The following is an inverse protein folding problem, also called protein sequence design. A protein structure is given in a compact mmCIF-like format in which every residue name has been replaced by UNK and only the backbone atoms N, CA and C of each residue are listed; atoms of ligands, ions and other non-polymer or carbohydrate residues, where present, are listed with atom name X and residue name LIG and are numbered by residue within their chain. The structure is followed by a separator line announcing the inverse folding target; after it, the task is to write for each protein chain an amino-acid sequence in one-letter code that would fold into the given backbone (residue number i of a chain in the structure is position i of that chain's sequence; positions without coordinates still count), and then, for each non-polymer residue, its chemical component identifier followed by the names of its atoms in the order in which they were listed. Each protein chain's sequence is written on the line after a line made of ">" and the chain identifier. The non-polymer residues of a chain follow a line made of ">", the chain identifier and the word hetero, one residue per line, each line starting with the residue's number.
data_IF_850958708792
#
_entry.id   IF_850958708792
#
_cell.length_a   1.000
_cell.length_b   1.000
_cell.length_c   1.000
_cell.angle_alpha   90.00
_cell.angle_beta   90.00
_cell.angle_gamma   90.00
#
_symmetry.space_group_name_H-M   'P 1'
#
loop_
_entity.id
_entity.type
_entity.pdbx_description
1 polymer ?
#
# COMPACT_ATOMS: atom_id res chain seq x y z
N UNK A 1 32.98 8.61 -2.15
CA UNK A 1 31.85 7.71 -1.65
C UNK A 1 30.43 8.21 -0.94
N UNK A 2 30.65 9.14 -0.38
CA UNK A 2 29.15 9.68 -0.27
C UNK A 2 28.56 10.23 -1.75
N UNK A 3 28.72 11.17 -2.58
CA UNK A 3 28.65 12.20 -3.72
C UNK A 3 27.31 10.90 -4.71
N UNK A 4 28.69 9.64 -4.74
CA UNK A 4 28.14 8.55 -6.02
C UNK A 4 26.62 7.91 -5.36
N UNK A 5 26.56 7.57 -4.20
CA UNK A 5 24.94 7.12 -3.57
C UNK A 5 24.07 8.11 -3.28
N UNK A 6 24.29 9.53 -3.32
CA UNK A 6 23.44 10.49 -3.68
C UNK A 6 22.71 10.76 -5.16
N UNK A 7 24.05 10.47 -6.16
CA UNK A 7 23.72 10.47 -7.56
C UNK A 7 22.83 9.40 -7.87
N UNK A 8 23.17 8.00 -7.15
CA UNK A 8 22.63 7.38 -7.32
C UNK A 8 21.20 6.84 -7.47
N UNK A 9 20.76 7.71 -6.19
CA UNK A 9 19.65 7.73 -5.52
C UNK A 9 18.33 8.52 -6.69
N UNK A 10 19.34 9.54 -6.65
CA UNK A 10 18.75 10.68 -7.60
C UNK A 10 18.56 9.84 -9.38
N UNK A 11 19.07 9.17 -9.83
CA UNK A 11 19.23 8.57 -11.11
C UNK A 11 17.82 7.55 -11.04
N UNK A 12 17.90 6.93 -10.06
CA UNK A 12 16.19 5.35 -10.26
C UNK A 12 14.92 6.56 -10.18
N UNK A 13 15.51 7.86 -8.63
CA UNK A 13 14.07 8.42 -9.17
C UNK A 13 13.89 9.49 -10.47
N UNK A 14 14.87 9.86 -10.70
CA UNK A 14 14.78 10.48 -12.31
C UNK A 14 14.01 9.51 -13.27
N UNK A 15 14.61 8.33 -12.85
CA UNK A 15 14.11 7.51 -14.07
C UNK A 15 12.32 7.08 -14.15
N UNK A 16 12.16 7.00 -12.96
CA UNK A 16 10.50 6.62 -13.06
C UNK A 16 9.60 7.89 -13.18
N UNK A 17 9.23 8.50 -13.87
CA UNK A 17 8.29 9.77 -14.49
C UNK A 17 6.86 9.58 -14.48
N UNK A 18 6.19 8.29 -14.69
CA UNK A 18 4.63 7.48 -15.01
C UNK A 18 4.62 6.13 -14.58
N UNK A 19 3.27 6.03 -14.08
CA UNK A 19 2.66 4.62 -13.51
C UNK A 19 3.30 3.97 -14.45
N UNK A 20 3.51 4.09 -15.89
CA UNK A 20 3.72 3.10 -16.86
C UNK A 20 5.37 2.10 -16.60
N UNK A 21 6.56 3.46 -16.16
CA UNK A 21 7.48 3.00 -15.60
C UNK A 21 7.56 2.66 -14.57
N UNK A 22 6.84 2.62 -13.28
CA UNK A 22 6.47 1.87 -12.06
C UNK A 22 5.93 0.42 -12.51
N UNK A 23 5.50 0.34 -13.28
CA UNK A 23 4.32 -1.26 -13.61
C UNK A 23 5.69 -1.99 -14.19
N UNK A 24 6.42 -1.28 -15.39
CA UNK A 24 7.83 -2.13 -15.84
C UNK A 24 8.86 -2.41 -14.67
N UNK A 25 8.73 -1.38 -13.89
CA UNK A 25 9.77 -1.69 -12.94
C UNK A 25 9.38 -2.94 -11.34
N UNK A 26 8.14 -2.86 -11.79
CA UNK A 26 7.21 -3.73 -10.75
C UNK A 26 7.33 -5.40 -11.67
N UNK A 27 6.94 -5.21 -13.14
CA UNK A 27 7.22 -6.07 -14.16
C UNK A 27 8.46 -7.29 -13.65
N UNK A 28 9.69 -6.16 -14.11
CA UNK A 28 11.13 -6.92 -14.05
C UNK A 28 11.22 -7.43 -12.52
N UNK A 29 10.88 -6.57 -11.48
CA UNK A 29 11.30 -7.84 -10.20
C UNK A 29 10.07 -8.80 -10.40
N UNK A 30 9.35 -8.81 -10.31
CA UNK A 30 7.91 -10.53 -10.61
C UNK A 30 8.63 -10.93 -11.37
N UNK A 31 9.93 -10.92 -12.25
CA UNK A 31 10.74 -11.74 -13.24
C UNK A 31 11.56 -12.07 -12.48
N UNK A 32 12.26 -11.64 -12.13
CA UNK A 32 13.49 -11.69 -11.34
C UNK A 32 13.43 -12.62 -10.07
N UNK A 33 11.99 -12.57 -9.19
CA UNK A 33 11.62 -13.27 -8.20
C UNK A 33 10.23 -13.30 -8.12
N UNK A 34 9.33 -14.52 -8.79
CA UNK A 34 8.12 -14.11 -8.95
C UNK A 34 7.40 -14.94 -7.29
N UNK A 35 7.54 -15.12 -6.77
CA UNK A 35 7.56 -15.27 -5.20
C UNK A 35 7.61 -14.35 -4.05
N UNK A 36 8.15 -13.03 -4.77
CA UNK A 36 8.40 -12.01 -3.49
C UNK A 36 7.32 -10.97 -3.92
N UNK A 37 6.51 -10.28 -3.14
CA UNK A 37 5.56 -9.50 -3.30
C UNK A 37 6.57 -8.15 -3.16
N UNK A 38 5.96 -7.42 -4.18
CA UNK A 38 6.21 -5.81 -4.67
C UNK A 38 5.01 -4.76 -4.26
N UNK A 39 6.51 -3.98 -3.33
CA UNK A 39 5.33 -3.22 -2.30
C UNK A 39 5.75 -1.48 -2.80
N UNK A 40 4.81 -1.11 -2.70
CA UNK A 40 4.42 0.32 -3.57
C UNK A 40 4.23 1.41 -2.10
N UNK A 41 5.69 2.22 -2.01
CA UNK A 41 4.93 3.40 -0.72
C UNK A 41 4.41 4.45 -1.07
N UNK A 42 3.47 4.92 -0.63
CA UNK A 42 2.95 6.38 -1.13
C UNK A 42 3.06 7.07 0.13
N UNK A 43 3.24 8.33 0.04
CA UNK A 43 2.71 9.10 0.78
C UNK A 43 1.35 9.65 0.94
N UNK A 44 1.07 9.73 2.46
CA UNK A 44 -0.64 10.22 2.15
C UNK A 44 -0.43 11.95 1.92
N UNK A 45 -1.45 12.10 1.13
CA UNK A 45 -1.42 13.56 0.13
C UNK A 45 -2.85 13.35 -0.49
N UNK A 46 -3.66 14.79 -0.56
CA UNK A 46 -4.73 14.79 -1.64
C UNK A 46 -4.10 14.10 -3.07
N UNK A 47 -5.10 13.23 -3.19
CA UNK A 47 -5.01 13.01 -4.85
C UNK A 47 -4.69 11.55 -4.83
N UNK A 48 -3.91 11.35 -3.45
CA UNK A 48 -3.19 9.89 -3.85
C UNK A 48 -3.99 8.74 -3.85
N UNK A 49 -5.66 8.79 -3.80
CA UNK A 49 -5.74 7.50 -4.29
C UNK A 49 -6.11 7.06 -5.35
N UNK A 50 -5.86 8.23 -6.91
CA UNK A 50 -5.78 8.16 -7.93
C UNK A 50 -4.31 7.63 -8.31
N UNK A 51 -3.35 8.00 -7.40
CA UNK A 51 -2.23 7.59 -7.81
C UNK A 51 -2.25 5.71 -7.33
N UNK A 52 -2.76 5.53 -5.91
CA UNK A 52 -3.06 4.19 -5.87
C UNK A 52 -3.84 3.49 -6.21
N UNK A 53 -4.85 3.97 -7.77
CA UNK A 53 -5.40 3.15 -8.36
C UNK A 53 -4.39 3.00 -9.54
N UNK A 54 -3.65 3.63 -10.09
CA UNK A 54 -2.66 3.39 -11.08
C UNK A 54 -1.63 2.05 -10.85
N UNK A 55 -1.45 2.81 -9.23
CA UNK A 55 -0.18 1.57 -8.85
C UNK A 55 -0.46 -0.09 -8.85
N UNK A 56 -2.06 -0.11 -7.91
CA UNK A 56 -2.83 -1.40 -8.39
C UNK A 56 -3.12 -1.74 -9.73
N UNK A 57 -3.40 -0.79 -10.60
CA UNK A 57 -3.10 -1.38 -12.12
C UNK A 57 -1.90 -1.49 -12.41
N UNK A 58 -0.89 -1.33 -11.89
CA UNK A 58 0.58 -1.76 -12.03
C UNK A 58 0.83 -2.92 -11.76
N UNK A 59 0.26 -3.56 -10.97
CA UNK A 59 0.67 -5.19 -10.34
C UNK A 59 1.24 -5.02 -9.24
N UNK A 60 0.89 -3.57 -8.13
CA UNK A 60 1.82 -4.07 -7.02
C UNK A 60 1.04 -5.24 -5.77
N UNK A 61 1.53 -5.65 -5.54
CA UNK A 61 0.89 -6.88 -4.18
C UNK A 61 0.30 -5.72 -3.35
N UNK A 62 1.11 -4.64 -2.54
CA UNK A 62 1.28 -3.70 -1.42
C UNK A 62 1.13 -2.96 -1.65
N UNK A 63 0.27 -1.68 -1.27
CA UNK A 63 0.40 -0.33 -1.32
C UNK A 63 0.73 0.29 0.14
N UNK A 64 1.44 0.62 0.52
CA UNK A 64 2.05 0.72 1.48
C UNK A 64 1.34 2.79 2.09
N UNK A 65 0.74 2.82 2.57
CA UNK A 65 0.51 4.33 2.68
C UNK A 65 1.15 5.17 4.04
N UNK A 66 1.53 5.98 4.32
CA UNK A 66 2.64 6.61 5.06
C UNK A 66 2.07 8.00 5.28
N UNK A 67 1.94 8.15 6.62
CA UNK A 67 1.79 9.56 7.17
C UNK A 67 2.94 10.49 7.11
N UNK A 68 2.42 11.46 7.54
CA UNK A 68 3.55 12.91 7.61
C UNK A 68 4.87 12.66 8.71
N UNK A 69 4.51 11.91 9.59
CA UNK A 69 5.52 11.19 10.79
C UNK A 69 5.92 9.93 10.35
N UNK A 70 5.29 9.22 9.19
CA UNK A 70 6.11 7.84 8.32
C UNK A 70 7.71 8.55 7.70
N UNK A 71 8.12 7.86 7.65
CA UNK A 71 10.06 7.40 6.79
C UNK A 71 11.00 7.54 8.03
N UNK A 72 12.32 8.07 7.92
CA UNK A 72 13.46 7.75 8.72
C UNK A 72 13.26 8.63 9.99
N UNK A 73 14.00 8.46 10.72
CA UNK A 73 14.42 9.18 12.00
C UNK A 73 15.43 10.14 11.65
N UNK A 74 16.03 9.93 10.59
CA UNK A 74 17.23 10.82 9.52
C UNK A 74 16.63 12.03 9.12
N UNK A 75 15.29 11.90 8.66
CA UNK A 75 14.55 13.20 7.98
C UNK A 75 14.73 14.35 8.80
N UNK A 76 14.93 15.58 7.87
CA UNK A 76 15.01 16.71 8.74
C UNK A 76 14.00 17.28 9.61
N UNK A 77 13.48 17.63 11.00
CA UNK A 77 12.65 18.18 11.47
C UNK A 77 10.98 18.96 10.80
N UNK A 78 11.67 19.80 9.45
CA UNK A 78 10.91 20.76 9.01
C UNK A 78 10.05 19.53 8.08
N UNK A 79 10.87 18.29 6.96
CA UNK A 79 9.94 17.45 6.49
C UNK A 79 9.17 16.61 7.21
N UNK A 80 9.63 16.02 8.26
CA UNK A 80 8.34 15.31 9.15
C UNK A 80 7.35 16.19 9.31
N UNK A 81 6.85 17.57 9.52
CA UNK A 81 6.15 18.23 9.70
C UNK A 81 5.45 18.90 8.70
N UNK A 82 6.20 18.89 7.35
CA UNK A 82 5.96 19.72 6.59
C UNK A 82 5.46 18.64 5.34
N UNK A 83 6.22 17.53 5.48
CA UNK A 83 5.92 16.84 4.03
C UNK A 83 4.75 15.90 4.44
N UNK A 84 3.82 15.95 3.34
CA UNK A 84 2.29 14.79 4.30
C UNK A 84 1.37 15.34 5.01
N UNK A 85 0.37 14.24 4.75
CA UNK A 85 -1.34 14.42 5.72
C UNK A 85 -0.68 13.10 6.53
N UNK A 86 -1.63 13.68 7.75
CA UNK A 86 -2.11 12.14 8.64
C UNK A 86 -2.80 10.98 7.57
N UNK A 87 -2.32 9.97 7.60
CA UNK A 87 -2.05 8.60 7.19
C UNK A 87 -3.35 8.27 7.61
N UNK A 88 -4.41 8.76 8.36
CA UNK A 88 -5.87 8.33 8.13
C UNK A 88 -6.34 9.03 7.17
N UNK A 89 -6.40 10.11 6.86
CA UNK A 89 -6.66 11.11 5.53
C UNK A 89 -6.23 9.84 4.25
N UNK A 90 -5.20 9.87 4.08
CA UNK A 90 -4.57 8.63 2.97
C UNK A 90 -4.83 7.64 2.07
N UNK A 91 -5.55 6.99 4.26
CA UNK A 91 -5.90 5.51 4.14
C UNK A 91 -6.78 5.35 3.36
N UNK A 92 -7.92 6.31 3.75
CA UNK A 92 -9.23 6.43 3.89
C UNK A 92 -9.89 6.51 2.14
N UNK A 93 -8.97 7.74 1.19
CA UNK A 93 -9.04 8.28 0.10
C UNK A 93 -8.61 7.08 -0.88
N UNK A 94 -7.26 6.38 -0.75
CA UNK A 94 -7.02 4.91 -1.50
C UNK A 94 -7.82 3.79 -0.61
N UNK A 95 -8.39 3.85 0.46
CA UNK A 95 -9.34 2.79 0.60
C UNK A 95 -10.99 2.74 -0.49
N UNK A 96 -11.56 4.01 -0.40
CA UNK A 96 -12.27 4.32 -1.32
C UNK A 96 -12.07 4.31 -2.69
N UNK A 97 -10.86 5.32 -3.05
CA UNK A 97 -10.51 5.28 -4.27
C UNK A 97 -10.49 3.66 -5.33
N UNK A 98 -10.32 2.90 -4.50
CA UNK A 98 -10.18 1.52 -4.94
C UNK A 98 -11.08 0.36 -4.80
N UNK A 99 -12.20 0.63 -4.01
CA UNK A 99 -13.47 0.21 -3.73
C UNK A 99 -14.14 1.04 -5.67
N UNK A 100 -14.08 1.81 -5.14
CA UNK A 100 -15.04 3.08 -6.55
C UNK A 100 -14.25 2.53 -7.81
N UNK A 101 -13.15 1.91 -7.95
CA UNK A 101 -12.91 1.14 -8.67
C UNK A 101 -13.13 -0.11 -9.64
N UNK A 102 -13.19 -0.94 -8.22
CA UNK A 102 -13.31 -2.48 -8.42
C UNK A 102 -11.91 -2.62 -8.79
N UNK A 103 -10.78 -2.34 -7.68
CA UNK A 103 -9.19 -2.73 -7.68
C UNK A 103 -8.97 -2.82 -6.32
N UNK A 104 -9.77 -3.31 -5.28
CA UNK A 104 -9.22 -3.14 -3.94
C UNK A 104 -9.20 -4.50 -3.74
N UNK A 105 -9.52 -5.47 -4.45
CA UNK A 105 -9.23 -7.18 -4.18
C UNK A 105 -8.01 -7.46 -4.77
N UNK A 106 -7.20 -6.29 -5.29
CA UNK A 106 -6.15 -6.65 -6.37
C UNK A 106 -4.27 -6.71 -5.28
N UNK A 107 -4.78 -5.45 -3.77
CA UNK A 107 -3.95 -4.98 -3.10
C UNK A 107 -3.88 -5.30 -1.80
N UNK A 108 -2.83 -5.34 -1.58
CA UNK A 108 -3.06 -5.71 0.17
C UNK A 108 -2.39 -3.93 0.78
N UNK A 109 -3.26 -3.59 1.52
CA UNK A 109 -2.94 -1.84 1.90
C UNK A 109 -2.58 -2.01 3.17
N UNK A 110 -1.54 -1.38 3.68
CA UNK A 110 -0.26 -1.64 4.72
C UNK A 110 -0.33 0.48 4.58
N UNK A 111 -0.55 0.75 5.92
CA UNK A 111 -0.65 1.66 6.76
C UNK A 111 0.80 1.65 7.93
N UNK A 112 1.52 3.01 7.55
CA UNK A 112 2.28 3.61 8.95
C UNK A 112 2.69 4.87 8.71
N UNK A 113 3.09 5.29 10.12
CA UNK A 113 3.52 6.98 9.84
C UNK A 113 2.63 6.86 11.54
N UNK A 114 3.56 6.75 12.49
CA UNK A 114 3.23 7.07 13.66
C UNK A 114 2.31 6.60 14.47
N UNK A 115 1.90 4.91 14.00
CA UNK A 115 1.24 4.05 15.22
C UNK A 115 2.05 3.51 16.43
N UNK A 116 0.94 3.98 17.17
CA UNK A 116 2.07 3.50 18.82
C UNK A 116 1.21 2.96 19.78
N UNK A 117 -0.24 2.24 19.72
CA UNK A 117 -1.09 2.00 20.35
C UNK A 117 -2.34 0.80 19.47
N UNK A 118 -2.68 0.40 20.47
CA UNK A 118 -3.79 -0.71 19.97
C UNK A 118 -5.44 0.13 19.18
N UNK A 119 -5.37 1.19 19.74
CA UNK A 119 -6.37 1.97 19.60
C UNK A 119 -5.92 2.32 17.74
N UNK A 120 -4.32 3.13 17.50
CA UNK A 120 -3.75 3.75 16.24
C UNK A 120 -4.46 2.14 15.36
N UNK A 121 -3.76 0.95 15.62
CA UNK A 121 -4.22 -0.15 14.64
C UNK A 121 -5.63 -0.31 14.61
N UNK A 122 -6.69 -0.53 15.82
CA UNK A 122 -8.13 -0.50 15.42
C UNK A 122 -8.61 0.40 14.73
N UNK A 123 -8.32 1.52 14.59
CA UNK A 123 -8.82 2.92 13.51
C UNK A 123 -8.37 2.90 12.18
N UNK A 124 -6.76 1.96 11.90
CA UNK A 124 -6.32 1.84 11.02
C UNK A 124 -6.87 0.73 10.15
N UNK A 125 -7.26 -0.46 10.91
CA UNK A 125 -8.27 -1.52 10.16
C UNK A 125 -9.67 -1.17 9.93
N UNK A 126 -10.24 -0.18 10.70
CA UNK A 126 -11.45 0.84 10.55
C UNK A 126 -11.53 1.91 8.74
N UNK A 127 -10.42 2.44 8.99
CA UNK A 127 -10.34 2.40 7.44
C UNK A 127 -9.63 2.01 6.48
N UNK A 128 -9.51 0.49 6.34
CA UNK A 128 -9.26 0.17 5.23
C UNK A 128 -7.86 -0.85 4.98
N UNK A 129 -7.41 -0.57 6.23
CA UNK A 129 -5.58 -1.41 6.38
C UNK A 129 -5.90 -2.66 7.00
N UNK A 130 -4.98 -3.90 6.38
CA UNK A 130 -5.18 -5.16 6.42
C UNK A 130 -3.24 -5.64 7.08
N UNK A 131 -2.44 -4.18 7.19
CA UNK A 131 -0.85 -4.59 7.94
C UNK A 131 -1.02 -3.36 8.20
N UNK A 132 0.28 -3.37 9.46
CA UNK A 132 0.03 -2.45 10.58
C UNK A 132 2.07 -2.08 10.71
N UNK A 133 2.43 -0.68 10.08
CA UNK A 133 4.19 -0.45 10.26
C UNK A 133 4.28 0.18 11.50
N UNK A 134 4.84 -0.37 12.41
CA UNK A 134 5.94 0.34 13.51
C UNK A 134 7.36 0.81 13.06
N UNK A 135 8.00 1.84 13.16
CA UNK A 135 9.25 2.52 13.36
C UNK A 135 9.45 2.55 14.40
N UNK A 136 8.70 3.90 15.42
CA UNK A 136 9.28 4.87 16.58
C UNK A 136 9.47 3.95 17.63
N UNK A 137 8.32 3.35 18.11
CA UNK A 137 7.50 2.57 19.18
C UNK A 137 8.03 1.56 18.96
N UNK A 138 8.87 0.15 18.38
CA UNK A 138 9.66 -0.44 18.21
C UNK A 138 10.90 0.01 18.78
N UNK A 139 11.22 1.20 18.21
CA UNK A 139 12.54 1.41 18.41
C UNK A 139 12.75 2.10 20.21
N UNK A 140 11.61 2.95 20.38
CA UNK A 140 11.70 2.98 22.09
C UNK A 140 11.26 1.55 22.58
N UNK A 141 11.11 0.67 22.50
CA UNK A 141 10.74 -0.44 22.85
C UNK A 141 12.61 -0.73 23.63
N UNK A 142 13.49 -0.41 22.49
CA UNK A 142 14.70 -1.32 23.05
C UNK A 142 15.45 -0.21 23.48
N UNK A 143 15.07 1.52 23.95
CA UNK A 143 15.93 2.05 24.61
C UNK A 143 15.96 3.62 23.89
N UNK A 144 15.21 3.60 22.49
CA UNK A 144 15.32 4.77 22.07
C UNK A 144 14.72 6.04 22.80
N UNK A 145 15.55 7.27 23.03
CA UNK A 145 15.16 8.51 23.39
C UNK A 145 14.92 9.29 23.06
N UNK A 146 14.50 9.76 21.40
CA UNK A 146 13.70 10.01 20.41
C UNK A 146 15.14 11.56 20.28
N UNK A 147 15.82 11.48 20.62
CA UNK A 147 16.94 12.53 20.06
C UNK A 147 17.12 13.01 18.71
N UNK A 148 17.09 12.13 17.81
CA UNK A 148 16.91 12.36 16.07
C UNK A 148 17.99 13.34 16.19
N UNK A 149 19.12 11.91 15.97
CA UNK A 149 20.35 12.73 15.70
C UNK A 149 20.77 11.36 15.19
N UNK A 150 20.02 10.68 14.36
CA UNK A 150 20.05 9.24 14.07
C UNK A 150 21.13 9.44 12.57
N UNK A 151 20.95 10.65 11.84
CA UNK A 151 21.40 10.94 10.74
C UNK A 151 22.72 11.47 10.66
N UNK A 152 23.61 11.93 11.85
CA UNK A 152 24.69 12.17 12.17
C UNK A 152 25.46 11.36 12.98
N UNK A 153 25.20 9.90 12.93
CA UNK A 153 25.42 8.86 13.51
C UNK A 153 26.34 9.00 14.82
N UNK A 154 25.41 10.08 15.82
CA UNK A 154 25.87 10.42 17.12
C UNK A 154 24.28 10.20 17.94
N UNK A 155 23.83 8.56 17.93
CA UNK A 155 23.39 8.11 18.99
C UNK A 155 23.43 8.16 20.34
N UNK A 156 23.07 9.02 21.26
CA UNK A 156 23.64 8.84 22.59
C UNK A 156 23.05 7.21 23.33
N UNK A 157 22.38 6.68 22.82
CA UNK A 157 22.04 5.38 23.30
C UNK A 157 22.25 4.00 22.84
N UNK A 158 22.74 4.66 21.37
CA UNK A 158 23.73 3.12 20.96
C UNK A 158 22.78 2.41 19.73
N UNK A 159 21.45 3.02 19.70
CA UNK A 159 20.07 1.99 18.86
C UNK A 159 20.66 2.59 17.51
N UNK A 160 20.88 3.64 16.70
CA UNK A 160 21.13 4.25 15.82
C UNK A 160 22.55 5.13 15.21
N UNK A 161 23.03 3.64 15.44
CA UNK A 161 24.82 4.82 15.34
C UNK A 161 25.88 3.60 15.01
N UNK A 162 27.21 3.68 14.19
CA UNK A 162 28.05 2.90 14.05
C UNK A 162 29.57 2.74 14.62
N UNK A 163 29.21 4.00 15.33
CA UNK A 163 30.30 4.21 16.23
C UNK A 163 30.34 3.20 17.53
N UNK A 164 31.56 2.30 17.42
CA UNK A 164 31.97 1.76 18.85
C UNK A 164 31.20 1.94 19.86
N UNK A 165 32.11 2.99 20.18
CA UNK A 165 31.96 3.51 21.77
C UNK A 165 30.15 3.82 21.92
N UNK A 166 29.76 4.26 21.18
CA UNK A 166 28.27 4.70 21.18
C UNK A 166 27.68 3.49 21.49
N UNK A 167 27.77 2.28 20.40
CA UNK A 167 27.08 0.57 20.09
C UNK A 167 26.86 0.38 21.55
N UNK A 168 28.08 0.55 22.72
CA UNK A 168 28.76 -0.31 23.81
C UNK A 168 27.25 0.46 24.63
N UNK A 169 26.40 1.55 24.71
CA UNK A 169 25.96 2.08 25.34
C UNK A 169 24.21 1.49 24.68
N UNK A 170 23.89 0.74 23.98
CA UNK A 170 23.16 -0.11 23.57
C UNK A 170 22.23 -1.28 24.59
N UNK A 171 21.54 -0.81 24.92
CA UNK A 171 20.70 -1.91 26.26
C UNK A 171 19.50 -2.93 25.90
N UNK A 172 18.95 -2.50 24.64
CA UNK A 172 17.64 -3.26 24.17
C UNK A 172 18.00 -5.02 23.44
N UNK A 173 16.99 -5.76 24.57
CA UNK A 173 16.75 -6.97 24.05
C UNK A 173 15.81 -7.37 23.33
N UNK A 174 15.92 -8.43 22.45
CA UNK A 174 14.69 -8.79 21.63
C UNK A 174 13.13 -8.78 22.48
N UNK A 175 13.60 -9.63 23.69
CA UNK A 175 12.08 -9.25 24.78
C UNK A 175 11.40 -7.87 25.11
N UNK A 176 12.40 -6.94 25.01
CA UNK A 176 11.32 -5.81 24.92
C UNK A 176 10.50 -5.12 24.14
N UNK A 177 10.72 -5.73 22.51
CA UNK A 177 9.90 -5.47 21.11
C UNK A 177 9.15 -6.85 21.33
N UNK A 178 9.12 -7.73 21.44
CA UNK A 178 8.23 -9.15 21.91
C UNK A 178 6.84 -8.61 23.17
N UNK A 179 7.52 -8.04 24.10
CA UNK A 179 6.37 -8.42 25.12
C UNK A 179 5.11 -6.36 24.95
N UNK A 180 6.71 -5.53 24.04
CA UNK A 180 5.67 -4.12 23.63
C UNK A 180 4.45 -4.59 22.50
N UNK A 181 5.23 -5.74 21.58
CA UNK A 181 3.67 -6.26 20.56
C UNK A 181 2.69 -7.07 21.18
N UNK A 182 2.74 -7.85 22.39
CA UNK A 182 2.04 -8.28 23.04
C UNK A 182 1.10 -7.41 23.81
N UNK A 183 1.69 -6.55 24.30
CA UNK A 183 0.88 -5.37 25.07
C UNK A 183 0.01 -4.41 23.88
N UNK A 184 0.25 -4.29 22.77
CA UNK A 184 -0.51 -4.06 21.63
C UNK A 184 -1.62 -5.23 21.20
N UNK A 185 -1.09 -6.28 20.94
CA UNK A 185 -2.56 -7.35 20.63
C UNK A 185 -3.40 -7.56 21.79
N UNK A 186 -2.96 -7.15 23.10
CA UNK A 186 -4.14 -7.40 24.44
C UNK A 186 -5.45 -6.30 24.48
N UNK A 187 -4.37 -5.16 24.06
CA UNK A 187 -5.23 -3.77 23.92
C UNK A 187 -6.25 -3.89 22.82
N UNK A 188 -5.53 -4.37 21.17
CA UNK A 188 -6.56 -4.62 20.70
C UNK A 188 -7.45 -5.21 20.78
N UNK A 189 -7.03 -6.81 21.53
CA UNK A 189 -8.63 -7.86 21.97
C UNK A 189 -9.10 -6.91 22.97
N UNK A 190 -8.93 -6.22 24.24
CA UNK A 190 -10.31 -5.34 25.02
C UNK A 190 -10.75 -4.26 24.47
N UNK A 191 -9.94 -3.92 23.05
CA UNK A 191 -11.12 -2.97 22.30
C UNK A 191 -11.79 -3.69 21.26
N UNK A 192 -11.57 -4.69 20.79
CA UNK A 192 -12.61 -5.27 20.10
C UNK A 192 -13.75 -6.13 20.61
N UNK A 193 -13.31 -6.73 21.97
CA UNK A 193 -14.46 -7.26 23.44
C UNK A 193 -15.38 -6.09 23.27
N UNK A 194 -15.13 -4.83 23.45
CA UNK A 194 -15.70 -3.55 23.92
C UNK A 194 -16.53 -3.73 22.92
N UNK A 195 -16.38 -3.18 21.61
CA UNK A 195 -17.16 -3.20 20.54
C UNK A 195 -18.17 -4.46 19.74
N UNK A 196 -17.99 -5.39 20.45
CA UNK A 196 -18.31 -6.89 20.01
C UNK A 196 -18.15 -7.11 18.89
N UNK A 197 -16.74 -7.53 18.38
CA UNK A 197 -16.50 -7.80 17.69
C UNK A 197 -14.95 -8.58 17.67
N UNK A 198 -14.88 -9.90 16.79
CA UNK A 198 -14.00 -11.20 17.20
C UNK A 198 -13.09 -11.25 16.62
N UNK A 199 -12.40 -10.40 15.51
CA UNK A 199 -11.64 -11.04 14.39
C UNK A 199 -11.48 -9.36 14.06
N UNK A 200 -9.85 -8.93 13.47
CA UNK A 200 -10.02 -8.30 12.94
C UNK A 200 -10.18 -7.79 11.65
N UNK A 201 -10.65 -8.83 10.91
CA UNK A 201 -11.15 -8.96 9.67
C UNK A 201 -12.40 -8.10 9.62
N UNK A 202 -13.36 -8.47 10.72
CA UNK A 202 -14.51 -7.98 11.12
C UNK A 202 -14.41 -6.27 11.20
N UNK A 203 -13.08 -5.98 11.06
CA UNK A 203 -13.04 -4.40 11.59
C UNK A 203 -12.69 -3.74 10.18
N UNK A 204 -12.29 -4.86 9.19
CA UNK A 204 -11.32 -3.81 8.05
C UNK A 204 -12.32 -3.41 6.76
N UNK A 205 -12.50 -1.70 6.61
CA UNK A 205 -13.21 -1.17 6.36
C UNK A 205 -14.87 -0.40 6.72
N UNK A 206 -14.87 -1.19 8.02
CA UNK A 206 -16.26 -1.11 8.46
C UNK A 206 -16.43 0.20 9.83
N UNK A 207 -16.48 1.05 8.92
CA UNK A 207 -16.75 2.43 9.23
C UNK A 207 -17.52 2.85 10.48
N UNK A 208 -18.47 1.80 10.24
CA UNK A 208 -20.32 2.25 11.47
C UNK A 208 -19.51 2.16 12.72
N UNK A 209 -18.20 1.55 12.80
CA UNK A 209 -17.83 1.57 14.42
C UNK A 209 -17.28 3.15 14.87
N UNK A 210 -17.04 4.22 13.86
CA UNK A 210 -16.06 5.45 13.87
C UNK A 210 -17.39 6.41 13.89
N UNK A 211 -17.48 7.22 14.69
CA UNK A 211 -18.19 8.36 15.02
C UNK A 211 -17.49 9.50 15.15
N UNK A 212 -17.75 10.51 14.74
CA UNK A 212 -16.80 12.13 14.88
C UNK A 212 -17.20 12.65 15.95
N UNK A 213 -16.08 13.13 17.24
CA UNK A 213 -16.28 13.61 18.59
C UNK A 213 -16.38 15.15 18.03
N UNK A 214 -17.28 15.49 18.77
CA UNK A 214 -18.10 17.11 18.54
C UNK A 214 -16.65 17.82 19.84
N UNK A 215 -15.71 18.10 19.48
CA UNK A 215 -14.75 19.30 19.99
C UNK A 215 -15.09 20.30 19.86
N UNK A 216 -15.68 20.99 20.91
CA UNK A 216 -15.68 22.79 20.77
C UNK A 216 -13.96 23.48 20.99
N UNK A 217 -13.15 23.10 20.18
CA UNK A 217 -12.32 24.50 20.09
C UNK A 217 -12.08 24.87 19.00
N UNK A 218 -11.53 26.54 18.94
CA UNK A 218 -11.44 27.29 18.26
C UNK A 218 -10.55 26.82 16.77
N UNK A 219 -9.40 25.80 17.13
CA UNK A 219 -8.94 25.26 16.09
C UNK A 219 -9.27 23.84 15.28
N UNK A 220 -11.33 23.45 16.08
CA UNK A 220 -11.29 22.61 15.12
C UNK A 220 -12.56 21.93 14.56
N UNK A 221 -12.96 23.58 15.22
CA UNK A 221 -14.54 24.20 14.64
C UNK A 221 -14.73 23.69 13.01
N UNK A 222 -13.60 24.11 12.19
CA UNK A 222 -13.79 24.17 10.84
C UNK A 222 -13.07 22.74 10.35
N UNK A 223 -12.84 21.80 10.72
CA UNK A 223 -12.58 20.58 10.62
C UNK A 223 -14.06 19.59 10.31
N UNK A 224 -14.32 19.07 9.24
CA UNK A 224 -15.12 18.42 8.37
C UNK A 224 -14.22 17.09 8.45
N UNK A 225 -14.91 16.22 9.27
CA UNK A 225 -14.36 14.26 9.50
C UNK A 225 -15.21 13.73 8.57
N UNK A 226 -16.60 13.80 8.31
CA UNK A 226 -17.54 13.32 7.62
C UNK A 226 -17.49 12.52 6.62
N UNK A 227 -16.50 12.91 5.51
CA UNK A 227 -15.71 11.86 4.43
C UNK A 227 -15.06 10.98 5.09
N UNK A 228 -14.22 10.61 6.07
CA UNK A 228 -13.84 10.10 6.92
C UNK A 228 -14.82 8.98 7.03
N UNK A 229 -15.68 9.12 7.78
CA UNK A 229 -15.98 8.63 8.94
C UNK A 229 -17.32 7.96 8.25
N UNK A 230 -17.93 8.49 6.96
CA UNK A 230 -19.40 7.77 6.19
C UNK A 230 -18.69 6.62 5.45
N UNK A 231 -20.25 6.32 5.50
CA UNK A 231 -19.94 4.95 4.84
C UNK A 231 -21.28 4.65 3.89
N UNK A 232 -20.69 5.01 2.59
CA UNK A 232 -21.15 5.07 0.79
C UNK A 232 -21.46 3.66 0.53
N UNK A 233 -20.66 2.52 1.02
CA UNK A 233 -20.59 1.36 0.62
C UNK A 233 -20.77 0.49 1.33
N UNK A 234 -21.83 -0.29 0.98
CA UNK A 234 -22.31 -1.58 1.48
C UNK A 234 -21.14 -2.89 1.86
N UNK A 235 -21.15 -2.56 3.76
CA UNK A 235 -20.26 -3.18 4.26
C UNK A 235 -20.52 -5.13 4.03
N UNK A 236 -21.64 -5.38 3.52
CA UNK A 236 -22.05 -6.92 3.26
C UNK A 236 -21.35 -7.55 2.62
N UNK A 237 -20.87 -6.80 0.91
CA UNK A 237 -19.87 -7.37 -0.18
C UNK A 237 -18.35 -7.16 0.30
N UNK A 238 -17.73 -7.83 1.42
CA UNK A 238 -16.65 -7.36 1.37
C UNK A 238 -15.61 -8.36 0.37
N UNK A 239 -15.88 -8.62 -0.72
CA UNK A 239 -15.01 -8.91 -1.95
C UNK A 239 -13.45 -8.60 -1.51
N UNK A 240 -13.18 -7.13 -1.29
CA UNK A 240 -11.54 -7.29 -1.11
C UNK A 240 -10.94 -7.96 -0.22
N UNK A 241 -11.17 -8.78 0.91
CA UNK A 241 -11.22 -9.84 1.87
C UNK A 241 -10.33 -10.79 1.08
N UNK A 242 -10.70 -11.23 -0.08
CA UNK A 242 -10.38 -12.63 -0.80
C UNK A 242 -10.08 -12.14 -2.20
N UNK A 243 -8.58 -11.82 -1.81
CA UNK A 243 -7.59 -11.38 -3.27
C UNK A 243 -8.22 -12.09 -4.38
N UNK A 244 -8.21 -11.61 -5.29
CA UNK A 244 -8.64 -12.35 -6.72
C UNK A 244 -6.83 -12.45 -6.99
N UNK A 245 -7.09 -14.11 -7.20
CA UNK A 245 -5.54 -14.27 -7.99
C UNK A 245 -5.62 -14.15 -9.16
N UNK A 246 -6.65 -13.75 -9.89
CA UNK A 246 -6.89 -13.18 -11.41
C UNK A 246 -6.89 -11.68 -11.66
N UNK A 247 -6.32 -10.97 -10.78
CA UNK A 247 -6.31 -9.37 -10.44
C UNK A 247 -5.95 -8.80 -12.54
N UNK A 248 -5.30 -9.66 -12.96
CA UNK A 248 -4.86 -8.83 -14.23
C UNK A 248 -5.88 -9.60 -15.66
N UNK A 249 -6.87 -10.52 -15.45
CA UNK A 249 -7.85 -10.62 -16.33
C UNK A 249 -8.59 -9.45 -16.84
N UNK A 250 -7.92 -9.15 -18.40
CA UNK A 250 -8.82 -8.54 -18.92
C UNK A 250 -10.08 -8.44 -19.53
N UNK A 251 -11.05 -9.58 -18.97
CA UNK A 251 -12.09 -9.96 -19.74
C UNK A 251 -11.74 -11.03 -20.89
N UNK A 252 -12.91 -11.62 -21.04
CA UNK A 252 -12.80 -11.77 -22.61
C UNK A 252 -12.65 -11.16 -23.69
N UNK A 253 -11.42 -11.09 -24.67
CA UNK A 253 -11.12 -10.06 -24.95
C UNK A 253 -11.69 -10.50 -26.85
N UNK A 254 -12.12 -9.50 -27.93
CA UNK A 254 -12.65 -10.08 -29.19
C UNK A 254 -11.33 -11.72 -29.98
N UNK A 255 -10.40 -11.15 -29.83
CA UNK A 255 -9.68 -12.38 -30.03
C UNK A 255 -9.77 -13.52 -29.35
N UNK A 256 -10.28 -13.81 -28.29
CA UNK A 256 -10.63 -15.48 -27.74
C UNK A 256 -11.41 -15.87 -28.31
N UNK A 257 -12.54 -15.67 -28.99
CA UNK A 257 -13.31 -16.09 -30.35
C UNK A 257 -12.72 -16.32 -31.61
N UNK A 258 -11.53 -15.73 -32.09
CA UNK A 258 -10.85 -16.02 -32.95
C UNK A 258 -9.65 -17.47 -32.35
N UNK A 259 -9.35 -17.11 -31.89
CA UNK A 259 -8.02 -18.37 -31.30
C UNK A 259 -9.00 -19.47 -30.98
N UNK A 260 -10.49 -19.87 -30.18
CA UNK A 260 -10.87 -20.86 -30.33
C UNK A 260 -12.01 -21.24 -31.71
N UNK A 261 -11.42 -20.69 -32.98
CA UNK A 261 -12.42 -20.56 -34.41
C UNK A 261 -11.87 -21.54 -34.69
N UNK A 262 -12.27 -23.27 -34.96
CA UNK A 262 -11.59 -24.38 -35.62
C UNK A 262 -10.99 -23.95 -36.77
N UNK A 263 -11.68 -23.19 -37.97
CA UNK A 263 -10.90 -22.64 -38.98
C UNK A 263 -9.61 -22.20 -39.51
N UNK A 264 -9.44 -21.15 -37.88
CA UNK A 264 -8.75 -20.54 -37.94
C UNK A 264 -7.43 -21.49 -37.01
N UNK A 265 -7.56 -22.82 -35.84
CA UNK A 265 -6.73 -23.16 -35.70
C UNK A 265 -6.66 -24.42 -37.00
N UNK A 266 -7.28 -24.84 -37.95
CA UNK A 266 -7.20 -25.79 -39.14
C UNK A 266 -6.20 -24.76 -39.57
N UNK A 267 -6.10 -23.85 -40.56
CA UNK A 267 -5.43 -22.79 -41.29
C UNK A 267 -4.09 -22.68 -40.35
N UNK A 268 -4.05 -22.80 -39.06
CA UNK A 268 -2.44 -22.70 -38.86
C UNK A 268 -1.77 -23.38 -38.68
N UNK A 269 -2.52 -24.94 -38.52
CA UNK A 269 -2.03 -26.58 -38.63
C UNK A 269 -1.74 -26.58 -40.11
N UNK A 270 -2.64 -26.34 -41.32
CA UNK A 270 -2.20 -26.71 -42.71
C UNK A 270 -1.11 -25.54 -43.13
N UNK A 271 -0.94 -24.26 -42.57
CA UNK A 271 -0.51 -22.92 -43.27
C UNK A 271 -1.09 -22.98 -44.61
N UNK A 272 -2.51 -22.69 -44.41
CA UNK A 272 -3.54 -21.88 -44.77
C UNK A 272 -4.29 -20.75 -44.69
N UNK A 273 -4.99 -19.76 -45.54
CA UNK A 273 -5.52 -18.41 -45.13
C UNK A 273 -6.88 -18.63 -44.37
N UNK A 274 -6.85 -17.90 -43.27
CA UNK A 274 -8.02 -17.58 -42.81
C UNK A 274 -8.57 -16.10 -42.81
N UNK A 275 -9.79 -16.40 -43.02
CA UNK A 275 -10.77 -14.55 -42.99
C UNK A 275 -11.88 -14.48 -42.51
N UNK A 276 -12.13 -13.74 -41.72
CA UNK A 276 -13.09 -13.49 -40.66
C UNK A 276 -13.45 -11.91 -40.41
N UNK A 277 -14.44 -11.41 -41.23
CA UNK A 277 -15.38 -10.18 -40.80
C UNK A 277 -15.79 -10.18 -39.24
N UNK A 278 -15.24 -9.11 -38.64
CA UNK A 278 -15.46 -8.86 -37.25
C UNK A 278 -15.89 -7.20 -37.13
N UNK A 279 -17.20 -7.33 -36.65
CA UNK A 279 -17.71 -5.75 -35.92
C UNK A 279 -16.74 -5.22 -34.71
N UNK A 280 -16.12 -3.97 -34.77
CA UNK A 280 -15.17 -3.55 -33.64
C UNK A 280 -16.09 -2.70 -32.70
N UNK A 281 -15.81 -2.51 -32.14
CA UNK A 281 -16.31 -1.23 -31.10
C UNK A 281 -14.63 -0.20 -30.37
N UNK A 282 -14.97 1.05 -29.92
CA UNK A 282 -13.92 1.66 -29.40
C UNK A 282 -13.40 1.26 -27.73
N UNK A 283 -14.11 0.08 -27.75
CA UNK A 283 -13.83 -0.46 -26.17
C UNK A 283 -12.63 -1.60 -27.16
N UNK A 284 -12.92 -2.42 -28.03
CA UNK A 284 -11.30 -3.52 -28.33
C UNK A 284 -10.13 -2.58 -28.22
N UNK A 285 -9.88 -2.12 -28.07
CA UNK A 285 -8.18 -1.27 -28.35
C UNK A 285 -7.26 -2.79 -28.50
N UNK A 286 -6.51 -2.31 -29.43
CA UNK A 286 -5.13 -3.08 -30.12
C UNK A 286 -5.75 -4.64 -30.41
N UNK A 287 -6.72 -4.37 -31.04
CA UNK A 287 -7.04 -5.79 -32.20
C UNK A 287 -6.01 -6.38 -32.70
N UNK A 288 -5.92 -8.02 -32.98
CA UNK A 288 -5.03 -9.05 -33.14
C UNK A 288 -3.99 -8.80 -32.60
N UNK A 289 -3.62 -8.01 -31.72
CA UNK A 289 -2.30 -8.03 -30.49
C UNK A 289 -2.03 -9.30 -29.81
N UNK A 290 -2.95 -9.76 -29.28
CA UNK A 290 -3.27 -11.31 -28.73
C UNK A 290 -2.63 -12.21 -29.44
N UNK A 291 -3.40 -12.54 -30.68
CA UNK A 291 -3.53 -13.27 -32.03
C UNK A 291 -1.90 -13.35 -32.33
N UNK A 292 -1.27 -12.15 -32.36
CA UNK A 292 0.09 -12.03 -32.52
C UNK A 292 1.41 -12.43 -31.77
N UNK A 293 0.85 -12.31 -30.02
CA UNK A 293 1.46 -12.91 -29.37
C UNK A 293 1.69 -14.36 -29.03
N UNK A 294 0.49 -14.98 -29.48
CA UNK A 294 0.22 -16.49 -29.05
C UNK A 294 0.81 -17.38 -30.56
N UNK A 295 0.96 -16.68 -31.73
CA UNK A 295 1.58 -16.90 -32.86
C UNK A 295 3.31 -16.84 -32.72
N UNK A 296 3.91 -16.16 -31.75
CA UNK A 296 5.22 -15.83 -32.05
C UNK A 296 5.58 -17.00 -31.01
N UNK A 297 4.50 -17.79 -30.08
CA UNK A 297 5.28 -18.55 -28.92
C UNK A 297 5.20 -19.75 -29.73
#
# INVERSE_FOLDING_TARGET
>A
HLTNRRQRQMCIRDSIYSIEDLAQLIHDLHQVHPKAKVSVKLVSEIGIGTIAAGVSKANADVIQISGHDGGTGASPLSSIKHAGLPWELGLAEVHKSLLDNNLRDRVLLRTDGGLKTGWDVVIAALLGAEEYGFGSVAMIAEGCVMARVCHKNTCPVGVATQKEELRKRFKGLPDNVVNFFIYIAEEIRQILSTIGVKTMEELIGNKEFLTTKNISLPKTENIDLTSLVNNEISYKDRSWIKHSNNAHSNGTVLEDSILTDAQFINALTTHGEFSKKIEIKNTDRSVCAKISGELAQ
#
